data_IF_129743672248
#
_entry.id   IF_129743672248
#
_cell.length_a   1.000
_cell.length_b   1.000
_cell.length_c   1.000
_cell.angle_alpha   90.00
_cell.angle_beta   90.00
_cell.angle_gamma   90.00
#
_symmetry.space_group_name_H-M   'P 1'
#
loop_
_entity.id
_entity.type
_entity.pdbx_description
1 polymer ?
#
# COMPACT_ATOMS: atom_id res chain seq x y z
N UNK A 1 4.66 23.01 15.33
CA UNK A 1 4.39 21.87 14.67
C UNK A 1 3.23 21.69 13.82
N UNK A 2 2.16 22.40 14.56
CA UNK A 2 0.69 22.46 13.64
C UNK A 2 1.00 22.74 12.40
N UNK A 3 1.74 23.46 12.28
CA UNK A 3 2.28 24.21 10.58
C UNK A 3 2.84 22.81 9.80
N UNK A 4 3.25 22.39 10.42
CA UNK A 4 4.25 21.04 9.92
C UNK A 4 2.74 20.23 9.38
N UNK A 5 1.99 20.09 10.48
CA UNK A 5 0.77 18.85 10.21
C UNK A 5 -0.10 19.25 9.33
N UNK A 6 -0.62 20.53 9.36
CA UNK A 6 -1.62 21.14 8.02
C UNK A 6 -0.78 21.09 6.64
N UNK A 7 0.41 21.27 6.67
CA UNK A 7 0.98 21.74 4.89
C UNK A 7 1.20 20.32 4.84
N UNK A 8 1.49 19.28 5.49
CA UNK A 8 1.99 17.57 5.12
C UNK A 8 0.44 16.99 4.85
N UNK A 9 -0.65 17.11 5.91
CA UNK A 9 -1.97 16.59 5.01
C UNK A 9 -2.47 17.54 3.78
N UNK A 10 -2.43 18.62 3.83
CA UNK A 10 -2.78 19.66 2.76
C UNK A 10 -1.66 18.72 1.63
N UNK A 11 -0.94 18.93 1.61
CA UNK A 11 0.03 18.59 0.59
C UNK A 11 -0.49 16.83 -0.22
N UNK A 12 -0.08 16.33 0.88
CA UNK A 12 -0.45 14.66 0.46
C UNK A 12 -1.19 13.96 0.48
N UNK A 13 -2.47 14.25 1.51
CA UNK A 13 -4.25 13.64 1.63
C UNK A 13 -4.81 14.70 0.34
N UNK A 14 -4.25 15.82 0.18
CA UNK A 14 -5.38 16.66 -0.67
C UNK A 14 -4.57 16.98 -2.01
N UNK A 15 -4.18 17.38 -2.05
CA UNK A 15 -3.14 17.81 -3.53
C UNK A 15 -2.63 17.31 -4.10
N UNK A 16 -1.94 16.07 -3.79
CA UNK A 16 -1.36 14.89 -4.22
C UNK A 16 -2.07 14.00 -4.71
N UNK A 17 -3.20 13.25 -4.38
CA UNK A 17 -4.21 12.83 -4.85
C UNK A 17 -5.05 13.48 -6.19
N UNK A 18 -5.15 14.43 -6.10
CA UNK A 18 -5.81 15.39 -7.19
C UNK A 18 -5.10 15.68 -8.11
N UNK A 19 -3.87 15.72 -7.62
CA UNK A 19 -2.77 16.38 -9.39
C UNK A 19 -2.70 14.75 -9.63
N UNK A 20 -2.43 13.61 -9.30
CA UNK A 20 -2.46 12.28 -10.05
C UNK A 20 -3.09 12.31 -10.80
N UNK A 21 -4.49 12.32 -10.43
CA UNK A 21 -5.78 12.15 -11.04
C UNK A 21 -5.93 12.98 -11.97
N UNK A 22 -5.02 14.31 -12.10
CA UNK A 22 -5.03 15.43 -13.33
C UNK A 22 -4.13 14.74 -14.17
N UNK A 23 -3.29 13.78 -13.62
CA UNK A 23 -1.87 13.43 -14.84
C UNK A 23 -2.72 12.63 -15.67
N UNK A 24 -3.19 11.73 -14.63
CA UNK A 24 -4.00 10.43 -15.39
C UNK A 24 -5.16 10.55 -16.30
N UNK A 25 -5.64 11.75 -16.39
CA UNK A 25 -6.55 12.54 -17.02
C UNK A 25 -5.82 13.58 -18.51
N UNK A 26 -4.70 14.07 -17.74
CA UNK A 26 -4.14 14.36 -19.01
C UNK A 26 -4.23 16.33 -19.13
N UNK A 27 -4.73 16.63 -17.98
CA UNK A 27 -4.71 17.77 -17.87
C UNK A 27 -3.97 18.48 -17.55
N UNK A 28 -4.17 19.48 -18.47
CA UNK A 28 -2.57 21.35 -18.25
C UNK A 28 -2.53 21.38 -16.80
N UNK A 29 -3.40 21.16 -16.14
CA UNK A 29 -3.20 21.74 -14.22
C UNK A 29 -3.09 20.55 -13.71
N UNK A 30 -2.07 19.66 -14.05
CA UNK A 30 -1.29 18.51 -13.37
C UNK A 30 -0.09 19.11 -12.93
N UNK A 31 0.51 19.54 -13.81
CA UNK A 31 2.07 20.78 -13.42
C UNK A 31 1.47 21.67 -12.70
N UNK A 32 0.66 22.31 -12.31
CA UNK A 32 0.69 23.03 -11.67
C UNK A 32 -0.06 22.56 -10.05
N UNK A 33 -0.61 21.60 -9.82
CA UNK A 33 -0.79 21.38 -9.09
C UNK A 33 -0.06 20.33 -8.08
N UNK A 34 1.37 19.51 -9.06
CA UNK A 34 2.33 19.09 -8.57
C UNK A 34 3.24 19.85 -7.97
N UNK A 35 3.66 21.25 -8.65
CA UNK A 35 4.06 22.53 -8.26
C UNK A 35 3.75 23.19 -6.59
N UNK A 36 2.60 23.18 -7.01
CA UNK A 36 1.45 23.89 -5.64
C UNK A 36 1.51 22.54 -4.74
N UNK A 37 1.80 21.50 -4.58
CA UNK A 37 1.88 20.05 -3.69
C UNK A 37 3.59 20.52 -3.52
N UNK A 38 4.48 20.29 -3.91
CA UNK A 38 5.88 20.31 -3.49
C UNK A 38 5.55 21.42 -2.85
N UNK A 39 5.36 22.67 -2.96
CA UNK A 39 5.87 23.95 -2.56
C UNK A 39 5.10 24.32 -1.08
N UNK A 40 3.47 23.15 -1.03
CA UNK A 40 3.18 23.13 0.45
C UNK A 40 4.32 22.37 1.38
N UNK A 41 4.18 21.28 0.65
CA UNK A 41 5.08 19.92 1.29
C UNK A 41 6.47 21.07 1.87
N UNK A 42 7.52 21.68 0.92
CA UNK A 42 8.55 22.71 1.22
C UNK A 42 8.37 23.28 2.10
N UNK A 43 6.87 23.86 2.79
CA UNK A 43 6.21 24.63 3.65
C UNK A 43 6.18 23.67 4.89
N UNK A 44 5.81 22.66 5.18
CA UNK A 44 5.69 21.78 5.95
C UNK A 44 7.47 21.13 6.42
N UNK A 45 8.29 20.59 5.69
CA UNK A 45 9.40 20.59 5.89
C UNK A 45 10.02 21.84 6.68
N UNK A 46 10.04 22.78 6.18
CA UNK A 46 10.81 24.07 6.85
C UNK A 46 10.36 24.34 8.59
N UNK A 47 8.83 24.17 9.07
CA UNK A 47 8.32 24.05 9.55
C UNK A 47 8.64 22.96 10.87
N UNK A 48 9.30 21.93 10.16
CA UNK A 48 9.72 20.45 10.63
C UNK A 48 10.99 20.43 11.35
N UNK A 49 11.87 21.39 10.80
CA UNK A 49 13.04 21.53 11.23
C UNK A 49 12.99 22.47 11.66
N UNK A 50 12.43 23.75 12.03
CA UNK A 50 12.48 25.04 13.11
C UNK A 50 11.89 24.04 14.21
N UNK A 51 11.05 23.54 14.24
CA UNK A 51 10.17 23.02 15.29
C UNK A 51 11.23 21.56 16.47
N UNK A 52 12.21 21.25 15.85
CA UNK A 52 13.12 20.51 16.28
C UNK A 52 13.17 20.12 17.83
N UNK A 53 12.48 19.73 18.05
CA UNK A 53 12.43 19.05 19.26
C UNK A 53 13.17 18.00 19.35
N UNK A 54 13.98 17.81 21.11
CA UNK A 54 15.40 16.63 21.07
C UNK A 54 14.78 15.63 21.00
N UNK A 55 13.35 14.77 20.56
CA UNK A 55 12.62 13.45 20.19
C UNK A 55 13.69 13.04 19.41
N UNK A 56 13.54 11.50 20.24
CA UNK A 56 14.45 10.24 19.77
C UNK A 56 13.97 10.46 18.14
N UNK A 57 14.99 9.54 17.55
CA UNK A 57 14.52 9.12 15.94
C UNK A 57 13.40 7.75 16.30
N UNK A 58 12.75 8.28 15.14
CA UNK A 58 11.23 7.38 15.30
C UNK A 58 11.10 7.16 13.67
N UNK A 59 10.16 6.44 13.16
CA UNK A 59 9.90 5.37 11.94
C UNK A 59 9.26 7.15 11.00
N UNK A 60 8.51 7.63 11.77
CA UNK A 60 7.81 9.01 10.94
C UNK A 60 9.28 9.74 10.60
N UNK A 61 10.52 10.22 11.10
CA UNK A 61 11.32 11.03 10.99
C UNK A 61 12.34 9.62 9.84
N UNK A 62 12.48 8.90 10.12
CA UNK A 62 13.07 8.08 8.84
C UNK A 62 12.30 8.44 7.50
N UNK A 63 11.78 7.52 7.29
CA UNK A 63 10.35 7.34 6.78
C UNK A 63 9.89 8.80 5.59
N UNK A 64 10.20 10.06 6.48
CA UNK A 64 9.70 11.33 5.88
C UNK A 64 11.06 11.75 5.70
N UNK A 65 12.41 11.66 5.91
CA UNK A 65 13.72 11.98 5.18
C UNK A 65 13.18 11.36 3.53
N UNK A 66 13.11 9.51 3.51
CA UNK A 66 12.98 9.10 2.17
C UNK A 66 12.09 10.11 1.29
N UNK A 67 10.80 10.59 1.64
CA UNK A 67 10.11 11.27 1.09
C UNK A 67 10.54 12.42 0.59
N UNK A 68 11.17 12.92 1.28
CA UNK A 68 11.78 14.19 1.01
C UNK A 68 12.77 13.70 0.16
N UNK A 69 13.59 12.79 -0.30
CA UNK A 69 14.33 12.31 -1.51
C UNK A 69 13.94 12.38 -2.20
N UNK A 70 12.72 11.34 -2.07
CA UNK A 70 11.73 10.80 -3.37
C UNK A 70 11.01 12.25 -4.22
N UNK A 71 10.83 13.17 -3.18
CA UNK A 71 10.43 14.54 -3.55
C UNK A 71 11.02 15.20 -4.72
N UNK A 72 12.33 15.46 -4.04
CA UNK A 72 13.27 16.35 -4.60
C UNK A 72 13.49 15.58 -5.57
N UNK A 73 13.39 14.43 -6.21
CA UNK A 73 14.38 13.29 -7.25
C UNK A 73 13.13 13.79 -8.29
N UNK A 74 11.92 13.63 -7.89
CA UNK A 74 10.79 13.62 -8.63
C UNK A 74 10.71 15.54 -9.52
N UNK A 75 11.16 15.97 -8.49
CA UNK A 75 11.03 17.84 -9.27
C UNK A 75 12.87 18.07 -10.37
N UNK A 76 13.61 16.99 -9.76
CA UNK A 76 14.49 17.09 -10.50
C UNK A 76 14.34 16.42 -12.04
N UNK A 77 13.97 15.32 -11.34
CA UNK A 77 13.49 14.38 -13.19
C UNK A 77 12.46 15.21 -13.85
N UNK A 78 11.57 15.78 -13.27
CA UNK A 78 10.32 17.01 -13.84
C UNK A 78 10.74 17.56 -14.40
N UNK A 79 11.95 18.56 -14.17
CA UNK A 79 12.61 19.40 -14.84
C UNK A 79 13.25 18.87 -15.50
N UNK A 80 14.18 18.09 -15.62
CA UNK A 80 15.11 17.55 -16.03
C UNK A 80 13.80 17.12 -17.91
N UNK A 81 12.80 16.42 -17.90
CA UNK A 81 11.82 16.40 -19.02
C UNK A 81 11.28 17.36 -19.25
N UNK A 82 11.35 18.90 -18.65
CA UNK A 82 10.61 19.54 -19.12
C UNK A 82 11.97 20.55 -19.73
N UNK A 83 13.00 20.56 -19.86
CA UNK A 83 14.22 21.52 -20.37
C UNK A 83 14.87 20.63 -21.63
N UNK A 84 15.25 19.57 -21.06
CA UNK A 84 15.65 18.61 -22.27
C UNK A 84 15.25 17.65 -22.84
N UNK A 85 13.84 17.29 -22.45
CA UNK A 85 13.38 15.76 -23.36
C UNK A 85 12.26 17.20 -24.49
N UNK A 86 11.73 16.63 -25.78
CA UNK A 86 10.98 16.86 -26.73
C UNK A 86 9.38 16.41 -25.81
N UNK A 87 8.58 16.95 -26.99
CA UNK A 87 7.29 17.34 -26.36
C UNK A 87 6.74 15.81 -26.56
N UNK A 88 7.02 14.94 -27.96
CA UNK A 88 6.75 13.58 -28.02
C UNK A 88 7.49 12.41 -27.03
N UNK A 89 8.80 13.06 -26.48
CA UNK A 89 9.41 12.31 -25.48
C UNK A 89 8.70 11.92 -24.34
N UNK A 90 8.37 13.38 -24.18
CA UNK A 90 7.52 13.55 -22.58
C UNK A 90 6.46 12.37 -22.88
N UNK A 91 5.83 12.95 -24.13
CA UNK A 91 4.14 12.15 -24.02
C UNK A 91 4.46 10.22 -24.16
N UNK A 92 5.57 9.80 -24.26
CA UNK A 92 6.43 8.67 -23.93
C UNK A 92 6.64 8.14 -22.62
N UNK A 93 7.08 9.00 -22.20
CA UNK A 93 7.52 8.64 -20.91
C UNK A 93 6.62 8.13 -19.65
N UNK A 94 6.68 7.60 -19.08
CA UNK A 94 5.56 7.04 -17.50
C UNK A 94 6.08 8.29 -16.85
N UNK A 95 4.76 9.02 -16.24
CA UNK A 95 4.95 9.99 -15.29
C UNK A 95 5.71 9.48 -14.14
N UNK A 96 6.34 9.90 -13.36
CA UNK A 96 7.26 9.31 -12.18
C UNK A 96 7.21 9.94 -10.64
N UNK A 97 5.06 10.01 -10.38
CA UNK A 97 4.99 10.65 -9.12
C UNK A 97 5.06 9.40 -8.17
N UNK A 98 6.81 9.30 -7.54
CA UNK A 98 7.16 9.05 -7.04
C UNK A 98 6.81 8.74 -5.67
N UNK A 99 6.93 10.33 -5.59
CA UNK A 99 6.05 10.38 -3.96
C UNK A 99 4.40 10.70 -3.50
N UNK A 100 3.88 10.00 -4.20
CA UNK A 100 2.53 9.73 -4.25
C UNK A 100 2.08 8.60 -3.23
N UNK A 101 3.15 7.63 -3.12
CA UNK A 101 2.37 6.60 -1.49
C UNK A 101 3.26 7.88 -0.25
N UNK A 102 2.21 7.85 -0.18
CA UNK A 102 2.55 9.69 1.19
C UNK A 102 1.88 8.90 2.45
N UNK A 103 0.86 8.00 2.41
CA UNK A 103 0.20 7.82 3.45
C UNK A 103 0.66 7.08 4.84
N UNK A 104 1.82 6.27 4.11
CA UNK A 104 2.49 5.48 6.06
C UNK A 104 3.28 6.56 6.70
N UNK A 105 3.51 7.75 6.05
CA UNK A 105 4.47 8.60 6.58
C UNK A 105 3.79 9.64 7.36
N UNK A 106 2.66 9.66 6.94
CA UNK A 106 1.62 10.82 7.67
C UNK A 106 0.74 10.19 8.74
N UNK A 107 0.79 8.69 8.78
CA UNK A 107 -0.21 7.98 9.34
C UNK A 107 1.01 8.07 11.01
N UNK A 108 2.13 7.58 10.50
CA UNK A 108 3.23 7.36 11.64
C UNK A 108 3.56 8.46 12.39
N UNK A 109 3.30 9.97 11.68
CA UNK A 109 3.79 11.14 12.41
C UNK A 109 2.38 11.37 13.33
N UNK A 110 1.23 11.04 12.91
CA UNK A 110 0.14 11.15 14.22
C UNK A 110 0.13 10.56 15.17
N UNK A 111 0.75 8.67 14.81
CA UNK A 111 1.45 8.11 15.99
C UNK A 111 2.60 8.44 16.63
N UNK A 112 3.78 8.94 16.28
CA UNK A 112 4.72 9.61 16.50
C UNK A 112 4.00 11.18 17.97
N UNK A 113 3.07 11.81 17.53
CA UNK A 113 2.37 12.58 18.18
C UNK A 113 2.13 11.90 19.90
N UNK A 114 1.09 10.49 19.88
CA UNK A 114 1.29 9.67 20.79
C UNK A 114 2.06 9.22 21.36
N UNK A 115 3.24 9.20 20.84
CA UNK A 115 5.06 8.84 21.38
C UNK A 115 4.91 7.43 20.94
N UNK A 116 4.44 6.59 20.36
CA UNK A 116 4.68 5.68 19.44
C UNK A 116 5.72 5.44 18.70
N UNK A 117 6.24 4.45 18.32
CA UNK A 117 7.24 3.74 16.98
C UNK A 117 8.69 5.04 17.40
N UNK A 118 9.25 5.09 17.98
CA UNK A 118 10.28 5.36 18.43
C UNK A 118 11.30 4.03 18.88
N UNK A 119 12.33 4.61 18.99
CA UNK A 119 13.79 3.07 19.11
C UNK A 119 13.28 2.55 20.69
N UNK A 120 13.42 1.23 20.47
CA UNK A 120 13.50 0.35 19.17
C UNK A 120 12.29 -0.28 18.69
N UNK A 121 11.39 0.17 18.67
CA UNK A 121 10.21 -0.33 17.77
C UNK A 121 10.05 0.26 16.05
N UNK A 122 10.97 1.41 16.62
CA UNK A 122 10.89 1.92 14.80
C UNK A 122 10.82 1.06 13.38
N UNK A 123 11.95 0.49 13.86
CA UNK A 123 11.89 -0.48 12.51
C UNK A 123 10.57 -1.42 12.08
N UNK A 124 10.12 -1.90 13.46
CA UNK A 124 8.70 -2.84 12.97
C UNK A 124 7.46 -1.89 13.18
N UNK A 125 7.51 -0.96 13.54
CA UNK A 125 6.31 -0.01 13.05
C UNK A 125 6.42 0.60 11.64
N UNK A 126 7.80 0.83 11.40
CA UNK A 126 8.11 0.99 9.72
C UNK A 126 7.10 0.01 8.56
N UNK A 127 8.10 -1.63 8.79
CA UNK A 127 7.77 -2.55 8.60
C UNK A 127 5.60 -2.79 8.35
N UNK A 128 5.04 -1.95 9.40
CA UNK A 128 3.53 -2.71 9.79
C UNK A 128 3.04 -1.88 8.53
N UNK A 129 3.33 -0.81 9.00
CA UNK A 129 2.80 0.69 7.94
C UNK A 129 3.70 0.57 6.40
N UNK A 130 4.34 0.57 6.36
CA UNK A 130 4.62 0.05 4.49
C UNK A 130 4.01 -1.27 4.08
N UNK A 131 3.87 -2.19 4.96
CA UNK A 131 3.21 -3.43 4.37
C UNK A 131 1.53 -3.06 4.46
N UNK A 132 1.23 -2.76 5.49
CA UNK A 132 -0.40 -2.18 5.14
C UNK A 132 -0.75 -1.45 4.52
N UNK A 133 -0.26 -0.34 4.36
CA UNK A 133 -0.71 0.78 3.19
C UNK A 133 -0.25 0.55 1.65
N UNK A 134 0.49 -0.78 1.25
CA UNK A 134 0.97 -1.49 0.49
C UNK A 134 -0.54 -2.39 0.01
N UNK A 135 -1.23 -2.42 0.88
CA UNK A 135 -2.17 -3.71 1.16
C UNK A 135 -3.37 -2.80 0.91
N UNK A 136 -3.67 -1.36 1.22
CA UNK A 136 -4.74 -0.62 0.87
C UNK A 136 -4.83 -0.27 -0.45
N UNK A 137 -3.51 0.75 -0.76
CA UNK A 137 -3.06 0.88 -1.84
C UNK A 137 -3.46 -0.17 -3.63
N UNK A 138 -3.07 -1.52 -2.72
CA UNK A 138 -3.78 -2.87 -3.91
C UNK A 138 -5.20 -2.26 -3.94
N UNK A 139 -5.65 -2.67 -2.92
CA UNK A 139 -7.23 -2.80 -2.77
C UNK A 139 -7.86 -1.52 -3.76
N UNK A 140 -7.62 -0.17 -3.55
CA UNK A 140 -7.70 0.91 -3.99
C UNK A 140 -7.40 0.41 -5.33
N UNK A 141 -6.43 0.55 -5.82
CA UNK A 141 -5.61 0.24 -7.13
C UNK A 141 -6.86 -0.55 -8.18
N UNK A 142 -7.02 -2.01 -7.31
CA UNK A 142 -7.99 -2.73 -7.92
C UNK A 142 -9.14 -2.67 -8.42
N UNK A 143 -9.85 -1.37 -7.81
CA UNK A 143 -11.13 -0.74 -7.81
C UNK A 143 -10.86 0.12 -9.05
N UNK A 144 -9.86 1.04 -9.36
CA UNK A 144 -9.66 2.21 -10.08
C UNK A 144 -9.48 1.27 -11.07
N UNK A 145 -8.73 0.25 -11.37
CA UNK A 145 -7.57 -0.09 -12.17
C UNK A 145 -9.17 -1.02 -13.09
N UNK A 146 -9.92 -1.49 -12.66
CA UNK A 146 -11.15 -2.41 -13.02
C UNK A 146 -12.13 -1.44 -14.00
N UNK A 147 -12.22 0.29 -13.25
CA UNK A 147 -12.73 0.55 -14.26
C UNK A 147 -11.88 1.59 -15.58
N UNK A 148 -10.83 1.87 -15.19
CA UNK A 148 -10.31 2.98 -15.87
C UNK A 148 -8.80 2.42 -16.20
N UNK A 149 -8.03 1.03 -15.79
CA UNK A 149 -6.69 0.49 -16.65
C UNK A 149 -7.73 -0.58 -17.28
N UNK A 150 -8.66 -1.03 -17.65
CA UNK A 150 -9.36 -2.07 -18.78
C UNK A 150 -8.94 -1.84 -20.08
N UNK A 151 -9.06 -0.86 -20.44
CA UNK A 151 -8.74 -0.45 -22.03
C UNK A 151 -6.82 -0.17 -22.31
N UNK A 152 -6.18 -0.16 -20.85
CA UNK A 152 -4.67 -0.21 -20.62
C UNK A 152 -4.32 -1.67 -20.98
N UNK A 153 -4.59 -2.54 -19.98
CA UNK A 153 -4.50 -3.95 -19.40
C UNK A 153 -5.03 -4.18 -21.20
N UNK A 154 -5.98 -4.04 -22.26
CA UNK A 154 -6.30 -4.91 -23.16
C UNK A 154 -5.35 -4.22 -24.61
N UNK A 155 -5.03 -3.37 -24.52
CA UNK A 155 -3.65 -2.45 -25.17
C UNK A 155 -2.47 -3.73 -24.94
N UNK A 156 -1.80 -3.91 -23.56
CA UNK A 156 -0.81 -4.25 -23.16
C UNK A 156 -0.91 -5.82 -23.80
N UNK A 157 -2.05 -6.85 -23.42
CA UNK A 157 -2.23 -8.01 -24.00
C UNK A 157 -2.05 -8.73 -22.79
N UNK A 158 -1.69 -8.61 -21.28
CA UNK A 158 -1.39 -8.71 -19.99
C UNK A 158 -2.58 -9.07 -19.64
N UNK A 159 -2.92 -9.90 -18.29
CA UNK A 159 -3.49 -9.75 -17.09
C UNK A 159 -3.44 -9.22 -16.51
N UNK A 160 -4.06 -9.07 -15.15
CA UNK A 160 -4.00 -7.90 -14.07
C UNK A 160 -2.79 -8.59 -13.41
N UNK A 161 -3.31 -9.75 -13.22
CA UNK A 161 -1.85 -10.71 -12.72
C UNK A 161 -0.51 -10.66 -12.88
N UNK A 162 -0.12 -10.81 -14.30
CA UNK A 162 1.34 -10.27 -14.72
C UNK A 162 2.11 -9.04 -13.81
N UNK A 163 1.07 -7.95 -13.94
CA UNK A 163 1.67 -6.65 -13.28
C UNK A 163 1.93 -7.13 -11.68
N UNK A 164 0.56 -7.65 -10.83
CA UNK A 164 0.82 -8.42 -9.57
C UNK A 164 1.87 -9.16 -9.18
N UNK A 165 2.39 -10.09 -10.66
CA UNK A 165 3.24 -11.02 -9.73
C UNK A 165 5.25 -10.23 -9.94
N UNK A 166 5.02 -9.14 -10.62
CA UNK A 166 5.97 -8.40 -10.25
C UNK A 166 6.09 -7.63 -9.15
N UNK A 167 5.09 -7.10 -8.44
CA UNK A 167 5.11 -6.77 -7.15
C UNK A 167 5.25 -7.77 -6.12
N UNK A 168 4.74 -8.91 -6.43
CA UNK A 168 5.16 -10.21 -5.06
C UNK A 168 6.78 -10.46 -5.42
N UNK A 169 7.04 -10.61 -6.33
CA UNK A 169 8.87 -10.82 -7.01
C UNK A 169 9.59 -10.20 -5.74
N UNK A 170 9.36 -8.21 -5.87
CA UNK A 170 10.06 -6.94 -5.32
C UNK A 170 9.29 -7.76 -3.52
N UNK A 171 8.42 -7.68 -3.44
CA UNK A 171 7.76 -7.54 -2.03
C UNK A 171 8.42 -9.04 -1.38
N UNK A 172 8.62 -10.18 -2.13
CA UNK A 172 9.27 -11.23 -1.42
C UNK A 172 11.29 -11.08 -1.33
N UNK A 173 11.19 -10.44 -1.89
CA UNK A 173 12.82 -10.53 -2.27
C UNK A 173 13.17 -9.61 -0.80
N UNK A 174 12.60 -8.39 -0.70
CA UNK A 174 12.68 -7.45 0.06
C UNK A 174 12.54 -8.09 1.73
N UNK A 175 11.40 -8.54 1.85
CA UNK A 175 11.28 -9.20 2.83
C UNK A 175 11.92 -10.00 3.33
N UNK A 176 12.32 -10.91 2.52
CA UNK A 176 13.91 -12.43 2.92
C UNK A 176 14.88 -11.27 3.55
N UNK A 177 15.23 -10.08 2.60
CA UNK A 177 16.36 -9.77 2.95
C UNK A 177 16.44 -8.57 4.23
N UNK A 178 15.78 -8.50 4.45
CA UNK A 178 15.37 -7.48 5.69
C UNK A 178 15.28 -7.92 6.75
N UNK A 179 14.34 -8.80 6.84
CA UNK A 179 13.58 -9.62 8.42
C UNK A 179 14.63 -10.23 9.20
N UNK A 180 15.74 -10.62 9.03
CA UNK A 180 16.74 -11.23 9.70
C UNK A 180 18.19 -9.93 9.77
N UNK A 181 18.48 -9.90 10.93
CA UNK A 181 19.84 -9.05 11.32
C UNK A 181 20.84 -9.96 11.10
N UNK A 182 21.57 -9.83 10.03
CA UNK A 182 23.16 -10.21 9.69
C UNK A 182 23.56 -10.93 11.23
N UNK A 183 24.05 -11.79 11.75
CA UNK A 183 25.13 -11.70 12.97
C UNK A 183 23.96 -12.26 14.14
N UNK A 184 23.21 -11.91 14.32
CA UNK A 184 21.65 -12.06 15.52
C UNK A 184 21.56 -14.03 15.23
N UNK A 185 21.23 -14.47 16.33
CA UNK A 185 20.25 -16.31 16.31
C UNK A 185 19.14 -15.78 15.46
N UNK A 186 18.41 -16.46 14.91
CA UNK A 186 16.99 -17.07 14.25
C UNK A 186 16.00 -17.02 15.30
N UNK A 187 15.29 -16.08 14.97
CA UNK A 187 13.96 -16.35 15.85
C UNK A 187 12.94 -17.19 15.36
N UNK A 188 12.25 -17.62 16.42
CA UNK A 188 10.29 -18.15 15.46
C UNK A 188 9.85 -17.38 14.57
N UNK A 189 9.85 -16.09 14.61
CA UNK A 189 9.52 -14.71 14.47
C UNK A 189 10.10 -14.68 12.63
N UNK A 190 11.69 -14.69 12.80
CA UNK A 190 12.02 -14.50 11.91
C UNK A 190 12.00 -15.92 10.56
N UNK A 191 12.06 -17.04 11.48
CA UNK A 191 11.60 -17.51 9.73
C UNK A 191 10.64 -17.90 9.53
N UNK A 192 9.10 -17.43 10.67
CA UNK A 192 8.24 -16.92 9.92
C UNK A 192 8.18 -16.25 8.76
N UNK A 193 8.42 -15.06 9.22
CA UNK A 193 8.01 -13.90 8.36
C UNK A 193 9.61 -14.02 6.98
N UNK A 194 10.22 -14.79 7.26
CA UNK A 194 10.96 -14.95 6.02
C UNK A 194 10.52 -15.76 4.90
N UNK A 195 9.63 -17.14 5.71
CA UNK A 195 8.98 -17.52 5.34
C UNK A 195 7.76 -17.23 4.37
N UNK A 196 7.22 -16.67 4.45
CA UNK A 196 6.24 -15.39 4.28
C UNK A 196 6.55 -14.63 3.09
N UNK A 197 7.91 -14.57 3.14
CA UNK A 197 8.69 -13.93 2.13
C UNK A 197 8.81 -14.72 0.77
N UNK A 198 9.37 -16.00 1.18
CA UNK A 198 9.35 -16.86 0.15
C UNK A 198 8.48 -17.22 -0.49
N UNK A 199 7.21 -17.85 -0.01
CA UNK A 199 5.75 -17.85 -0.72
C UNK A 199 5.68 -16.92 -1.69
N UNK A 200 5.89 -15.27 -1.40
CA UNK A 200 5.40 -14.61 -1.99
C UNK A 200 6.86 -14.10 -3.46
N UNK A 201 7.76 -14.19 -3.08
CA UNK A 201 8.91 -14.76 -4.26
C UNK A 201 8.63 -15.85 -5.00
N UNK A 202 8.76 -17.14 -4.70
CA UNK A 202 7.89 -18.46 -5.02
C UNK A 202 6.83 -18.49 -5.88
N UNK A 203 5.47 -17.98 -5.05
CA UNK A 203 4.51 -17.84 -6.23
C UNK A 203 4.23 -16.68 -6.59
N UNK A 204 4.70 -15.39 -6.34
CA UNK A 204 5.21 -14.61 -7.75
C UNK A 204 6.16 -14.76 -8.62
N UNK A 205 7.08 -15.70 -8.65
CA UNK A 205 7.69 -16.08 -9.90
C UNK A 205 6.86 -17.28 -10.67
N UNK A 206 6.21 -17.87 -10.17
CA UNK A 206 5.09 -19.13 -10.92
C UNK A 206 4.02 -18.31 -11.60
N UNK A 207 3.03 -17.37 -10.55
CA UNK A 207 2.68 -16.23 -11.49
C UNK A 207 3.04 -15.46 -13.09
N UNK A 208 4.23 -15.17 -12.80
CA UNK A 208 5.18 -14.44 -13.69
C UNK A 208 4.88 -15.46 -15.23
N UNK A 209 5.80 -16.40 -14.54
CA UNK A 209 5.68 -17.31 -15.71
C UNK A 209 4.86 -17.79 -16.47
N UNK A 210 3.68 -18.10 -15.76
CA UNK A 210 2.19 -18.15 -16.38
C UNK A 210 1.32 -17.26 -17.12
N UNK A 211 1.72 -16.29 -16.59
CA UNK A 211 1.19 -14.38 -17.13
C UNK A 211 2.06 -14.38 -18.24
N UNK A 212 3.19 -14.73 -18.58
CA UNK A 212 3.80 -14.16 -19.41
C UNK A 212 4.10 -15.25 -20.54
N UNK A 213 4.18 -16.76 -20.16
CA UNK A 213 3.79 -17.23 -21.63
C UNK A 213 2.54 -17.48 -22.41
N UNK A 214 1.91 -17.24 -21.98
CA UNK A 214 0.75 -16.80 -22.57
C UNK A 214 -0.52 -18.11 -22.39
N UNK A 215 0.28 -18.94 -21.41
CA UNK A 215 -0.09 -20.66 -21.43
C UNK A 215 -1.66 -20.19 -20.73
N UNK A 216 -1.98 -18.87 -19.97
CA UNK A 216 -3.21 -18.33 -19.54
C UNK A 216 -3.08 -17.42 -19.72
N UNK A 217 -3.98 -17.15 -20.99
CA UNK A 217 -4.51 -15.76 -21.63
C UNK A 217 -5.39 -14.80 -20.89
N UNK A 218 -6.30 -15.49 -19.59
CA UNK A 218 -7.54 -14.98 -19.49
C UNK A 218 -7.33 -14.40 -17.40
N UNK A 219 -6.95 -14.98 -16.83
CA UNK A 219 -6.42 -14.94 -15.80
C UNK A 219 -5.98 -15.99 -15.01
N UNK A 220 -5.17 -15.62 -13.41
CA UNK A 220 -4.04 -16.97 -12.89
C UNK A 220 -4.53 -16.62 -11.88
N UNK A 221 -4.81 -18.15 -11.17
CA UNK A 221 -5.14 -18.29 -9.75
C UNK A 221 -3.91 -18.21 -8.77
N UNK A 222 -2.94 -18.06 -9.51
CA UNK A 222 -1.71 -18.33 -8.28
C UNK A 222 -1.21 -17.17 -7.37
N UNK A 223 -1.91 -15.73 -7.94
CA UNK A 223 -1.66 -14.98 -6.86
C UNK A 223 -2.66 -14.86 -5.89
N UNK A 224 -3.77 -15.62 -5.79
CA UNK A 224 -4.83 -15.78 -5.61
C UNK A 224 -4.35 -16.43 -4.14
N UNK A 225 -3.37 -17.62 -4.49
CA UNK A 225 -3.31 -19.07 -3.72
C UNK A 225 -2.10 -18.49 -2.96
N UNK A 226 -1.22 -17.55 -3.03
CA UNK A 226 -0.02 -16.59 -2.33
C UNK A 226 -0.71 -16.27 -1.10
N UNK A 227 -1.55 -15.27 -1.52
CA UNK A 227 -2.91 -14.47 -0.51
C UNK A 227 -3.38 -15.74 0.41
N UNK A 228 -3.98 -16.42 0.07
CA UNK A 228 -4.74 -17.55 0.92
C UNK A 228 -4.26 -17.85 1.65
N UNK A 229 -2.65 -19.01 1.53
CA UNK A 229 -1.65 -19.93 2.05
C UNK A 229 -0.85 -18.56 3.51
N UNK A 230 -1.01 -17.56 2.36
CA UNK A 230 0.04 -16.40 3.35
C UNK A 230 -1.07 -16.09 4.97
N UNK A 231 -2.37 -15.89 4.15
CA UNK A 231 -3.76 -15.16 5.40
C UNK A 231 -4.04 -16.17 6.37
N UNK A 232 -3.32 -17.90 5.84
CA UNK A 232 -3.99 -18.77 6.80
C UNK A 232 -2.74 -19.24 7.54
N UNK A 233 -1.57 -18.64 7.54
CA UNK A 233 -0.52 -18.83 8.00
C UNK A 233 -0.28 -18.09 9.07
N UNK A 234 -1.33 -16.74 9.00
CA UNK A 234 -0.92 -15.43 10.27
C UNK A 234 -2.02 -16.18 11.43
N UNK A 235 -3.12 -17.13 10.88
CA UNK A 235 -4.14 -17.81 11.92
C UNK A 235 -3.01 -18.92 12.94
N UNK A 236 -2.11 -19.22 12.81
CA UNK A 236 -0.87 -19.94 13.40
C UNK A 236 0.14 -18.40 14.21
N UNK A 237 -0.19 -17.38 13.94
CA UNK A 237 0.81 -16.51 14.06
C UNK A 237 0.97 -15.84 15.56
N UNK A 238 2.03 -16.30 15.88
CA UNK A 238 1.84 -16.18 17.56
C UNK A 238 2.59 -15.00 17.83
N UNK A 239 2.23 -14.02 18.66
CA UNK A 239 2.94 -12.73 18.98
C UNK A 239 2.69 -12.85 20.73
N UNK A 240 3.52 -11.74 20.89
CA UNK A 240 4.05 -12.07 22.28
C UNK A 240 2.89 -11.35 23.74
N UNK A 241 1.96 -11.07 22.71
CA UNK A 241 0.52 -10.74 23.64
C UNK A 241 -0.82 -10.97 22.95
N UNK A 242 -1.27 -11.97 23.70
CA UNK A 242 -3.07 -12.32 23.16
C UNK A 242 -3.66 -11.38 22.52
N UNK A 243 -3.41 -10.22 22.37
CA UNK A 243 -4.16 -9.02 21.69
C UNK A 243 -3.71 -8.93 20.38
N UNK A 244 -2.22 -8.43 20.16
CA UNK A 244 -1.54 -8.75 18.99
C UNK A 244 -1.80 -10.29 18.73
N UNK A 245 -1.83 -11.19 18.76
CA UNK A 245 -2.35 -12.60 17.82
C UNK A 245 -3.49 -12.55 17.68
N UNK A 246 -4.39 -11.82 18.06
CA UNK A 246 -5.95 -11.74 18.04
C UNK A 246 -6.00 -11.06 16.79
N UNK A 247 -5.23 -9.17 16.69
CA UNK A 247 -5.34 -8.65 15.77
C UNK A 247 -4.28 -9.29 14.86
N UNK A 248 -3.66 -9.79 14.56
CA UNK A 248 -2.62 -10.85 13.61
C UNK A 248 -4.30 -12.11 12.88
N UNK A 249 -4.38 -12.41 13.65
CA UNK A 249 -5.38 -13.50 13.39
C UNK A 249 -6.97 -12.88 12.70
N UNK A 250 -7.28 -11.69 12.63
CA UNK A 250 -7.97 -11.06 11.68
C UNK A 250 -7.77 -10.72 10.50
N UNK A 251 -6.13 -10.09 10.61
CA UNK A 251 -5.43 -9.54 9.46
C UNK A 251 -5.41 -11.29 8.40
N UNK A 252 -5.01 -11.92 9.20
CA UNK A 252 -4.96 -12.80 8.30
C UNK A 252 -6.20 -13.41 7.63
N UNK A 253 -7.46 -13.45 8.61
CA UNK A 253 -8.73 -13.94 8.15
C UNK A 253 -8.89 -13.00 6.96
N UNK A 254 -8.75 -11.60 6.88
CA UNK A 254 -9.35 -10.26 5.63
C UNK A 254 -8.89 -11.24 4.55
N UNK A 255 -7.35 -11.41 4.79
CA UNK A 255 -6.25 -11.43 3.78
C UNK A 255 -6.97 -13.14 3.04
N UNK A 256 -6.80 -13.67 3.89
CA UNK A 256 -7.76 -15.25 3.45
C UNK A 256 -8.94 -15.20 2.42
N UNK A 257 -9.50 -14.23 2.79
CA UNK A 257 -10.97 -13.37 2.28
C UNK A 257 -10.81 -12.81 0.94
N UNK A 258 -9.88 -12.31 0.56
CA UNK A 258 -9.37 -11.46 -0.38
C UNK A 258 -9.28 -12.83 -1.30
N UNK A 259 -7.62 -13.52 -0.97
CA UNK A 259 -8.39 -14.70 -1.97
C UNK A 259 -9.07 -15.36 -2.38
N UNK A 260 -10.20 -15.67 -1.66
CA UNK A 260 -11.28 -16.73 -1.77
C UNK A 260 -12.22 -15.78 -2.47
N UNK A 261 -12.94 -14.59 -2.48
CA UNK A 261 -12.89 -14.01 -3.05
C UNK A 261 -12.73 -13.50 -4.82
N UNK A 262 -11.75 -13.58 -5.08
CA UNK A 262 -10.46 -13.31 -6.23
C UNK A 262 -10.82 -14.78 -6.82
N UNK A 263 -10.74 -15.36 -6.16
CA UNK A 263 -10.69 -17.40 -6.62
C UNK A 263 -11.98 -17.53 -7.15
N UNK A 264 -13.61 -17.01 -6.75
CA UNK A 264 -14.20 -17.05 -6.82
C UNK A 264 -14.93 -16.25 -8.13
N UNK A 265 -14.19 -15.05 -7.83
CA UNK A 265 -14.27 -13.88 -9.23
C UNK A 265 -13.71 -14.43 -10.92
N UNK A 266 -12.39 -14.79 -10.36
CA UNK A 266 -11.60 -15.75 -11.85
C UNK A 266 -12.58 -16.63 -12.05
N UNK A 267 -12.88 -17.99 -11.54
CA UNK A 267 -13.82 -19.15 -11.56
C UNK A 267 -14.77 -18.54 -12.90
N UNK A 268 -15.93 -17.14 -12.47
CA UNK A 268 -16.60 -16.60 -12.94
C UNK A 268 -16.70 -15.72 -14.17
N UNK A 269 -15.62 -15.30 -14.05
CA UNK A 269 -15.25 -14.35 -15.05
C UNK A 269 -14.48 -14.72 -16.03
N UNK A 270 -13.57 -15.51 -15.53
CA UNK A 270 -12.81 -15.79 -17.21
C UNK A 270 -12.70 -16.15 -17.96
N UNK A 271 -13.75 -16.28 -18.65
CA UNK A 271 -14.66 -16.85 -19.61
C UNK A 271 -15.06 -15.84 -20.39
N UNK A 272 -15.47 -14.37 -19.97
CA UNK A 272 -15.99 -13.29 -20.72
C UNK A 272 -14.80 -11.88 -20.41
N UNK A 273 -13.52 -11.90 -21.55
CA UNK A 273 -12.48 -10.77 -21.24
C UNK A 273 -13.42 -9.31 -21.37
N UNK A 274 -14.67 -9.42 -22.17
CA UNK A 274 -15.13 -7.64 -22.12
C UNK A 274 -16.19 -7.71 -20.96
N UNK A 275 -16.71 -9.00 -20.44
CA UNK A 275 -17.91 -8.64 -19.07
C UNK A 275 -17.07 -7.48 -17.80
N UNK A 276 -15.81 -7.68 -17.88
CA UNK A 276 -15.13 -6.30 -17.10
C UNK A 276 -14.97 -5.31 -17.65
N UNK A 277 -15.32 -5.06 -18.80
CA UNK A 277 -15.01 -3.33 -19.88
C UNK A 277 -15.85 -2.42 -19.15
N UNK A 278 -16.98 -2.95 -18.77
CA UNK A 278 -18.17 -1.70 -18.80
C UNK A 278 -18.86 -1.35 -17.56
N UNK A 279 -18.69 -2.73 -16.23
CA UNK A 279 -19.38 -3.00 -15.05
C UNK A 279 -18.62 -3.67 -14.09
N UNK A 280 -18.43 -2.85 -12.84
CA UNK A 280 -17.52 -3.41 -12.00
C UNK A 280 -18.37 -4.76 -11.30
N UNK A 281 -17.70 -5.73 -11.04
CA UNK A 281 -18.81 -7.06 -11.01
C UNK A 281 -18.64 -6.74 -9.17
N UNK A 282 -19.56 -7.32 -8.25
CA UNK A 282 -19.64 -7.09 -6.98
C UNK A 282 -18.82 -7.86 -6.16
N UNK A 283 -17.64 -9.06 -6.43
CA UNK A 283 -16.72 -9.34 -5.79
C UNK A 283 -15.81 -8.76 -6.03
N UNK A 284 -15.42 -7.77 -7.15
CA UNK A 284 -14.22 -7.24 -6.84
C UNK A 284 -14.38 -6.14 -6.20
N UNK A 285 -15.24 -5.31 -6.02
CA UNK A 285 -15.21 -4.95 -4.62
C UNK A 285 -15.12 -5.25 -3.64
N UNK A 286 -15.88 -6.53 -3.24
CA UNK A 286 -15.38 -7.51 -2.11
C UNK A 286 -14.07 -8.21 -1.93
N UNK A 287 -13.35 -8.10 -2.97
CA UNK A 287 -12.05 -8.60 -3.23
C UNK A 287 -11.24 -7.12 -2.49
N UNK A 288 -11.67 -6.22 -2.98
CA UNK A 288 -10.50 -4.65 -2.67
C UNK A 288 -10.98 -4.56 -1.22
N UNK A 289 -12.15 -4.36 -0.64
CA UNK A 289 -12.94 -4.21 0.39
C UNK A 289 -11.76 -5.45 1.62
N UNK A 290 -11.70 -6.14 1.33
CA UNK A 290 -10.92 -7.30 2.08
C UNK A 290 -9.38 -7.07 2.00
N UNK A 291 -9.12 -6.44 1.09
CA UNK A 291 -7.29 -6.17 0.70
C UNK A 291 -7.15 -4.65 1.60
N UNK A 292 -8.36 -3.50 1.43
CA UNK A 292 -8.07 -2.77 2.17
C UNK A 292 -8.18 -2.98 3.87
N UNK A 293 -9.11 -3.83 4.19
CA UNK A 293 -9.30 -4.15 5.43
C UNK A 293 -8.36 -4.79 6.24
N UNK A 294 -7.23 -5.65 5.37
CA UNK A 294 -5.93 -6.40 5.70
C UNK A 294 -5.11 -5.63 6.03
N UNK A 295 -4.88 -4.43 4.83
CA UNK A 295 -4.22 -3.60 5.82
C UNK A 295 -3.81 -2.38 6.54
N UNK A 296 -5.54 -2.27 6.78
CA UNK A 296 -5.61 -1.28 7.91
C UNK A 296 -4.68 -2.32 9.38
N UNK A 297 -5.71 -3.40 9.61
CA UNK A 297 -5.37 -4.71 10.43
C UNK A 297 -3.60 -5.12 10.62
N UNK A 298 -3.22 -4.93 9.92
CA UNK A 298 -1.29 -4.92 9.89
C UNK A 298 -0.81 -4.14 10.50
N UNK A 299 -1.43 -2.46 9.76
CA UNK A 299 -1.06 -1.30 10.10
C UNK A 299 -1.36 -1.37 11.91
N UNK A 300 -2.73 -1.52 12.22
CA UNK A 300 -3.05 -1.45 13.83
C UNK A 300 -2.54 -2.61 14.99
N UNK A 301 -1.31 -3.68 14.40
CA UNK A 301 -0.80 -4.71 14.85
C UNK A 301 0.36 -4.43 15.82
N UNK A 302 0.54 -3.14 15.58
CA UNK A 302 1.85 -2.87 16.22
C UNK A 302 1.90 -3.15 17.61
N UNK A 303 3.31 -3.73 18.10
CA UNK A 303 3.11 -3.79 20.33
C UNK A 303 3.12 -2.77 20.71
N UNK A 304 3.44 -1.15 20.23
CA UNK A 304 2.75 -0.66 21.40
C UNK A 304 1.34 0.17 21.35
N UNK A 305 0.92 -0.26 19.81
CA UNK A 305 -0.63 0.09 19.93
C UNK A 305 -1.62 -0.87 20.34
N UNK A 306 -1.06 -2.49 20.66
CA UNK A 306 -1.94 -3.57 21.16
C UNK A 306 -2.51 -3.65 22.49
N UNK A 307 -0.28 -3.42 23.17
CA UNK A 307 -0.65 -2.71 24.54
C UNK A 307 -1.05 -1.74 25.05
N UNK A 308 -1.11 -0.76 24.13
CA UNK A 308 -1.98 0.66 24.65
C UNK A 308 -3.66 0.01 24.65
N UNK A 309 -4.00 -1.11 23.86
CA UNK A 309 -5.49 -1.09 23.71
C UNK A 309 -5.61 -2.55 24.89
N UNK A 310 -5.12 -2.78 25.22
CA UNK A 310 -4.90 -3.75 27.00
C UNK A 310 -4.81 -2.96 27.81
N UNK A 311 -4.12 -1.90 28.27
CA UNK A 311 -3.93 -1.12 29.49
C UNK A 311 -5.14 -0.28 29.27
N UNK A 312 -5.56 0.11 28.39
CA UNK A 312 -7.41 0.66 28.25
C UNK A 312 -8.82 -0.67 28.15
N UNK A 313 -8.58 -1.96 28.65
CA UNK A 313 -9.74 -2.87 28.43
C UNK A 313 -10.35 -2.69 27.55
N UNK A 314 -9.29 -2.23 26.15
CA UNK A 314 -10.37 -2.51 24.65
C UNK A 314 -10.36 -3.91 23.94
N UNK A 315 -11.10 -4.26 23.90
CA UNK A 315 -11.22 -6.04 22.78
C UNK A 315 -10.89 -5.92 21.77
N UNK A 316 -10.55 -6.85 21.12
CA UNK A 316 -10.17 -7.35 19.70
C UNK A 316 -11.34 -6.96 18.83
N UNK A 317 -12.88 -7.23 19.37
CA UNK A 317 -13.89 -7.05 18.08
C UNK A 317 -13.92 -5.34 18.45
N UNK A 318 -13.91 -4.94 18.94
CA UNK A 318 -14.13 -3.03 19.37
C UNK A 318 -13.14 -2.73 18.22
N UNK A 319 -12.16 -3.28 18.72
CA UNK A 319 -10.69 -2.84 17.84
C UNK A 319 -10.66 -3.06 15.96
N UNK A 320 -11.37 -4.43 15.91
CA UNK A 320 -11.84 -4.48 14.36
C UNK A 320 -12.16 -3.72 13.82
N UNK A 321 -13.96 -3.70 14.63
CA UNK A 321 -14.76 -2.68 14.14
C UNK A 321 -14.35 -1.62 13.81
N UNK A 322 -13.15 -1.12 14.33
CA UNK A 322 -12.35 0.41 13.76
C UNK A 322 -12.10 0.41 12.48
N UNK A 323 -11.41 -0.55 12.52
CA UNK A 323 -10.56 -1.28 11.38
C UNK A 323 -11.57 -1.41 9.87
N UNK A 324 -12.69 -1.80 9.97
CA UNK A 324 -13.94 -2.37 9.28
C UNK A 324 -14.25 -0.88 9.28
N UNK A 325 -14.62 0.36 9.76
CA UNK A 325 -15.20 1.22 9.63
C UNK A 325 -14.05 1.97 8.40
N UNK A 326 -12.57 1.68 8.93
CA UNK A 326 -11.86 2.87 7.95
C UNK A 326 -11.75 2.23 6.64
N UNK A 327 -11.88 1.02 6.66
CA UNK A 327 -11.81 0.14 5.26
C UNK A 327 -13.17 0.36 4.63
N UNK A 328 -14.14 0.80 4.95
CA UNK A 328 -15.58 1.04 4.54
C UNK A 328 -15.53 2.70 4.04
N UNK A 329 -14.25 3.35 4.87
CA UNK A 329 -14.18 4.98 4.13
C UNK A 329 -13.69 4.75 3.29
N UNK A 330 -12.41 4.27 2.97
CA UNK A 330 -11.80 4.16 1.52
C UNK A 330 -12.35 3.68 0.55
N UNK A 331 -13.01 2.41 0.37
CA UNK A 331 -13.34 1.83 -0.06
C UNK A 331 -14.59 3.10 -0.87
N UNK A 332 -15.55 3.89 0.24
CA UNK A 332 -16.82 4.77 -0.43
C UNK A 332 -15.52 5.70 -0.90
N UNK A 333 -14.61 6.05 -1.02
CA UNK A 333 -13.65 7.76 -1.21
C UNK A 333 -13.12 6.66 -2.60
N UNK A 334 -12.69 5.78 -3.01
CA UNK A 334 -12.31 5.11 -3.86
C UNK A 334 -13.71 4.80 -5.20
N UNK A 335 -14.54 4.86 -4.88
CA UNK A 335 -15.98 4.55 -6.08
C UNK A 335 -16.10 5.77 -6.27
N UNK A 336 -16.21 6.72 -5.20
CA UNK A 336 -16.38 8.27 -5.14
C UNK A 336 -15.43 9.05 -6.59
N UNK A 337 -13.82 8.31 -6.11
CA UNK A 337 -13.46 9.12 -6.97
C UNK A 337 -13.78 8.84 -8.66
N UNK A 338 -14.18 7.35 -8.73
CA UNK A 338 -14.47 6.74 -10.07
C UNK A 338 -15.94 7.23 -10.21
N UNK A 339 -16.87 7.43 -9.76
CA UNK A 339 -17.59 8.14 -10.08
C UNK A 339 -18.01 9.67 -10.50
N UNK A 340 -16.80 10.43 -10.30
CA UNK A 340 -16.67 11.82 -10.77
C UNK A 340 -16.46 11.43 -11.85
N UNK A 341 -15.49 10.69 -12.64
CA UNK A 341 -15.09 10.31 -13.85
C UNK A 341 -15.67 9.67 -14.58
#
# INVERSE_FOLDING_TARGET
LVVHILAMVGAYFLLMPISVMFGLARSRYHLALQLLTACLAGVGYFFSFLVRTDVGYNSHKGLGFFMLVTLLGQLACGFYKLVFLSRAAIDHGIDTDISADAEPVVLLGTLSTLGFCYEPETGRCAAHFIKGSLLVGYGVIQVVLLRLGTAWLARRGRPIEYFESLFFLLFGTVTILHEHVPGSEWSHRDLQHTSIGVIFLLGGLGSFLISRSGFIRTRSPLSALVFLFVGISMGFHHQHTHMATAVHGLFGTAFALTALFRLIEIMLLSNDPHATLLTLHPLQIVTAFFAILSGYLLMGSTNEQTNFLMEHHLDVGSYGMMHVAFAFTTLTMAVGMILLY
#
